data_IF_766580758120
#
_entry.id   IF_766580758120
#
_cell.length_a   1.000
_cell.length_b   1.000
_cell.length_c   1.000
_cell.angle_alpha   90.00
_cell.angle_beta   90.00
_cell.angle_gamma   90.00
#
_symmetry.space_group_name_H-M   'P 1'
#
loop_
_entity.id
_entity.type
_entity.pdbx_description
1 polymer ?
#
# COMPACT_ATOMS: atom_id res chain seq x y z
N UNK A 1 33.29 49.32 64.04
CA UNK A 1 34.12 49.25 62.88
C UNK A 1 33.11 48.38 62.28
N UNK A 2 32.73 48.40 61.64
CA UNK A 2 33.01 48.11 59.90
C UNK A 2 32.13 46.01 60.13
N UNK A 3 31.44 45.77 59.29
CA UNK A 3 30.70 46.53 57.51
C UNK A 3 30.10 45.67 56.88
N UNK A 4 29.29 46.37 56.22
CA UNK A 4 28.25 45.41 55.01
C UNK A 4 28.69 44.65 54.21
N UNK A 5 27.85 43.56 53.74
CA UNK A 5 27.95 43.17 52.30
C UNK A 5 26.28 42.99 52.30
N UNK A 6 25.46 43.73 51.06
CA UNK A 6 24.80 43.20 50.24
C UNK A 6 24.91 41.85 49.53
N UNK A 7 23.88 41.30 49.06
CA UNK A 7 24.48 40.13 47.70
C UNK A 7 22.43 40.38 47.16
N UNK A 8 23.09 40.67 46.15
CA UNK A 8 21.50 40.75 45.20
C UNK A 8 21.16 39.14 44.89
N UNK A 9 19.73 39.27 45.01
CA UNK A 9 19.28 37.74 44.23
C UNK A 9 19.02 38.11 42.97
N UNK A 10 19.60 37.52 41.87
CA UNK A 10 19.43 37.65 40.54
C UNK A 10 17.98 36.80 40.03
N UNK A 11 16.73 37.15 39.78
CA UNK A 11 15.82 36.66 39.39
C UNK A 11 16.23 36.60 38.22
N UNK A 12 16.77 35.44 37.80
CA UNK A 12 16.47 34.47 35.88
C UNK A 12 15.06 34.17 36.03
N UNK A 13 14.09 35.37 35.31
CA UNK A 13 12.90 35.16 34.21
C UNK A 13 13.57 33.95 33.44
N UNK A 14 13.31 32.70 33.33
CA UNK A 14 13.57 31.85 32.49
C UNK A 14 12.17 32.03 31.81
N UNK A 15 11.96 33.02 30.63
CA UNK A 15 11.07 33.24 30.15
C UNK A 15 11.11 31.77 28.61
N UNK A 16 9.98 30.99 29.83
CA UNK A 16 10.19 30.13 28.50
C UNK A 16 9.29 30.02 27.00
N UNK A 17 10.26 30.33 26.72
CA UNK A 17 9.93 30.36 25.12
C UNK A 17 8.79 28.75 24.83
N UNK A 18 7.61 29.19 24.95
CA UNK A 18 6.59 28.35 24.21
C UNK A 18 6.37 28.35 23.08
N UNK A 19 7.19 27.66 21.89
CA UNK A 19 6.92 27.41 21.13
C UNK A 19 5.36 26.20 21.16
N UNK A 20 4.39 26.58 20.61
CA UNK A 20 3.61 25.55 20.55
C UNK A 20 3.91 24.79 19.26
N UNK A 21 4.12 23.39 20.07
CA UNK A 21 4.56 22.17 18.74
C UNK A 21 3.58 22.80 18.02
N UNK A 22 3.26 22.69 16.29
CA UNK A 22 2.58 22.90 15.37
C UNK A 22 1.78 21.24 15.18
N UNK A 23 0.38 21.84 15.20
CA UNK A 23 -0.59 21.08 15.53
C UNK A 23 -0.36 20.10 14.11
N UNK A 24 -0.50 18.92 14.21
CA UNK A 24 -0.20 17.73 13.20
C UNK A 24 -1.71 17.12 13.09
N UNK A 25 -1.92 16.62 11.95
CA UNK A 25 -3.16 16.43 11.33
C UNK A 25 -3.11 15.09 10.49
N UNK A 26 -3.42 14.46 11.19
CA UNK A 26 -3.75 12.68 10.46
C UNK A 26 -4.95 12.42 9.44
N UNK A 27 -5.22 12.59 8.24
CA UNK A 27 -6.14 12.33 7.63
C UNK A 27 -6.62 10.55 6.85
N UNK A 28 -7.54 10.06 7.08
CA UNK A 28 -7.67 9.18 5.95
C UNK A 28 -8.96 9.08 5.54
N UNK A 29 -9.03 8.66 4.59
CA UNK A 29 -10.13 8.84 3.40
C UNK A 29 -10.78 7.11 3.08
N UNK A 30 -11.67 6.66 3.44
CA UNK A 30 -12.55 5.66 2.78
C UNK A 30 -13.47 5.91 1.62
N UNK A 31 -14.19 5.11 1.12
CA UNK A 31 -15.37 5.02 -0.10
C UNK A 31 -15.99 3.89 0.65
N UNK A 32 -17.42 4.13 1.06
CA UNK A 32 -18.66 2.90 0.80
C UNK A 32 -19.31 2.81 -0.61
N UNK A 33 -19.94 1.77 -0.21
CA UNK A 33 -20.67 0.99 -1.50
C UNK A 33 -21.63 1.72 -2.42
N UNK A 34 -21.75 3.03 -1.52
CA UNK A 34 -22.46 3.85 -2.38
C UNK A 34 -21.36 4.90 -3.61
N UNK A 35 -20.40 5.17 -2.91
CA UNK A 35 -19.42 5.29 -3.42
C UNK A 35 -19.43 6.99 -2.67
N UNK A 36 -19.80 7.05 -1.32
CA UNK A 36 -19.64 8.35 -0.66
C UNK A 36 -18.29 7.95 -0.05
N UNK A 37 -17.33 9.49 0.10
CA UNK A 37 -15.77 9.39 0.53
C UNK A 37 -16.63 9.54 1.80
N UNK A 38 -15.73 8.71 2.98
CA UNK A 38 -15.85 9.27 4.51
C UNK A 38 -14.10 9.40 4.40
N UNK A 39 -13.88 10.70 5.33
CA UNK A 39 -12.69 11.29 5.69
C UNK A 39 -13.07 11.42 7.37
N UNK A 40 -11.93 11.27 7.64
CA UNK A 40 -11.20 10.77 9.10
C UNK A 40 -10.46 11.45 9.36
N UNK A 41 -10.30 12.05 10.71
CA UNK A 41 -9.03 12.87 11.34
C UNK A 41 -8.66 12.84 12.46
N UNK A 42 -7.26 13.19 12.74
CA UNK A 42 -6.76 13.21 14.40
C UNK A 42 -5.93 13.98 14.36
N UNK A 43 -6.08 14.92 15.23
CA UNK A 43 -5.16 15.91 15.47
C UNK A 43 -4.02 16.23 16.77
N UNK A 44 -2.87 16.04 16.73
CA UNK A 44 -1.88 16.25 17.57
C UNK A 44 -1.44 17.45 17.56
N UNK A 45 -1.01 18.57 18.80
CA UNK A 45 -2.42 18.20 20.13
C UNK A 45 -3.87 17.91 19.79
N UNK A 46 -4.15 17.59 20.07
CA UNK A 46 -5.83 17.90 19.94
C UNK A 46 -6.46 19.48 20.58
N UNK A 47 -7.02 20.06 19.30
CA UNK A 47 -7.70 20.90 18.73
C UNK A 47 -9.27 21.27 18.93
N UNK A 48 -9.98 21.86 20.27
CA UNK A 48 -11.15 22.10 20.37
C UNK A 48 -11.65 23.16 19.41
N UNK A 49 -13.15 22.95 18.82
CA UNK A 49 -13.98 23.94 18.22
C UNK A 49 -13.24 24.85 17.09
N UNK A 50 -12.03 23.84 16.20
CA UNK A 50 -11.76 24.76 14.78
C UNK A 50 -11.96 24.11 14.29
N UNK A 51 -12.49 25.15 13.11
CA UNK A 51 -13.07 24.62 11.54
C UNK A 51 -12.05 24.04 11.42
N UNK A 52 -12.69 22.80 10.41
CA UNK A 52 -11.91 22.09 9.49
C UNK A 52 -12.32 22.42 7.74
N UNK A 53 -11.59 22.56 7.42
CA UNK A 53 -11.54 23.52 6.01
C UNK A 53 -11.50 22.11 4.35
N UNK A 54 -12.84 21.37 4.10
CA UNK A 54 -12.43 20.45 3.43
C UNK A 54 -12.63 20.93 2.17
N UNK A 55 -11.04 20.51 1.45
CA UNK A 55 -10.66 20.94 0.03
C UNK A 55 -11.33 19.27 -1.38
N UNK A 56 -11.75 19.76 -2.18
CA UNK A 56 -12.07 18.64 -2.95
C UNK A 56 -11.63 19.04 -4.87
N UNK A 57 -10.93 17.94 -4.93
CA UNK A 57 -10.47 18.33 -6.18
C UNK A 57 -10.41 16.65 -7.04
N UNK A 58 -10.43 16.85 -8.66
CA UNK A 58 -10.42 15.73 -9.72
C UNK A 58 -9.09 15.04 -9.52
N UNK A 59 -8.56 15.67 -9.25
CA UNK A 59 -7.11 15.43 -9.11
C UNK A 59 -6.33 15.53 -7.89
N UNK A 60 -4.45 14.61 -7.84
CA UNK A 60 -3.78 14.90 -6.51
C UNK A 60 -2.87 15.89 -6.82
N UNK A 61 -3.16 17.02 -7.94
CA UNK A 61 -1.70 18.51 -7.72
C UNK A 61 -2.73 19.04 -7.70
N UNK A 62 -3.95 19.35 -8.25
CA UNK A 62 -4.55 21.30 -8.50
C UNK A 62 -5.71 21.21 -7.33
N UNK A 63 -6.02 21.73 -6.88
CA UNK A 63 -7.03 22.10 -5.45
C UNK A 63 -7.80 23.74 -5.61
N UNK A 64 -9.15 23.90 -5.67
CA UNK A 64 -9.46 24.54 -5.30
C UNK A 64 -9.35 26.02 -4.28
N UNK A 65 -9.32 27.21 -4.35
CA UNK A 65 -9.04 28.11 -3.24
C UNK A 65 -10.18 27.73 -1.95
N UNK A 66 -11.42 27.31 -2.53
CA UNK A 66 -12.73 27.61 -1.42
C UNK A 66 -12.53 25.84 -1.20
N UNK A 67 -13.16 25.86 0.19
CA UNK A 67 -13.42 24.38 0.50
C UNK A 67 -15.03 24.40 0.03
N UNK A 68 -15.11 22.75 0.02
CA UNK A 68 -16.25 22.27 -0.73
C UNK A 68 -17.09 22.06 0.71
N UNK A 69 -16.23 21.90 1.43
CA UNK A 69 -17.04 21.52 3.37
C UNK A 69 -16.54 22.18 4.07
N UNK A 70 -17.25 23.06 5.39
CA UNK A 70 -16.57 23.29 6.95
C UNK A 70 -17.46 22.81 7.54
N UNK A 71 -16.60 21.98 8.80
CA UNK A 71 -16.99 21.42 9.52
C UNK A 71 -16.08 21.41 10.93
N UNK A 72 -16.29 20.38 12.01
CA UNK A 72 -15.39 21.28 13.48
C UNK A 72 -14.62 19.83 13.63
N UNK A 73 -13.56 20.55 14.48
CA UNK A 73 -12.60 19.72 14.85
C UNK A 73 -12.75 18.29 15.31
N UNK A 74 -13.74 18.11 16.53
CA UNK A 74 -14.82 17.47 17.60
C UNK A 74 -15.65 16.70 16.95
N UNK A 75 -15.90 16.85 15.19
CA UNK A 75 -16.35 15.95 14.43
C UNK A 75 -15.88 14.24 14.19
N UNK A 76 -14.18 14.59 14.46
CA UNK A 76 -13.20 13.50 14.03
C UNK A 76 -13.84 12.88 12.40
N UNK A 77 -15.02 12.89 11.81
CA UNK A 77 -15.49 12.82 10.47
C UNK A 77 -16.30 13.64 9.60
N UNK A 78 -16.42 13.25 8.29
CA UNK A 78 -17.06 14.08 7.36
C UNK A 78 -17.37 12.97 6.22
N UNK A 79 -18.94 13.63 5.84
CA UNK A 79 -18.98 12.03 4.51
C UNK A 79 -19.13 13.66 3.24
N UNK A 80 -18.38 13.18 2.60
CA UNK A 80 -18.56 13.78 1.05
C UNK A 80 -19.19 12.83 0.34
N UNK A 81 -20.76 13.10 -0.27
CA UNK A 81 -22.22 12.30 -0.97
C UNK A 81 -21.43 12.18 -2.48
N UNK A 82 -21.50 11.36 -3.07
CA UNK A 82 -21.12 11.07 -4.26
C UNK A 82 -22.65 11.27 -4.97
N UNK A 83 -22.92 12.84 -5.76
CA UNK A 83 -23.85 13.60 -6.22
C UNK A 83 -24.07 12.69 -7.85
N UNK A 84 -23.41 12.17 -7.86
CA UNK A 84 -23.84 11.95 -9.21
C UNK A 84 -24.41 10.41 -9.77
N UNK A 85 -25.78 10.40 -10.53
CA UNK A 85 -26.02 9.27 -11.30
C UNK A 85 -24.86 8.61 -12.22
N UNK A 86 -23.77 9.21 -12.70
CA UNK A 86 -23.00 8.89 -13.59
C UNK A 86 -21.76 8.57 -12.77
N UNK A 87 -20.85 7.65 -13.71
CA UNK A 87 -19.44 6.86 -13.41
C UNK A 87 -18.20 8.72 -12.86
N UNK A 88 -18.35 8.64 -11.49
CA UNK A 88 -17.61 10.33 -10.95
C UNK A 88 -16.13 9.79 -11.35
N UNK A 89 -15.34 10.58 -11.20
CA UNK A 89 -14.13 10.27 -11.77
C UNK A 89 -13.49 10.53 -10.17
N UNK A 90 -12.95 9.99 -9.67
CA UNK A 90 -12.35 9.75 -8.48
C UNK A 90 -12.19 10.94 -7.98
N UNK A 91 -12.32 11.05 -6.70
CA UNK A 91 -11.81 12.46 -6.18
C UNK A 91 -10.29 12.21 -5.12
N UNK A 92 -9.91 13.53 -4.85
CA UNK A 92 -9.14 14.11 -3.87
C UNK A 92 -9.44 15.43 -2.54
N UNK A 93 -8.94 15.01 -1.40
CA UNK A 93 -9.46 15.35 -0.52
C UNK A 93 -7.61 16.39 -0.43
N UNK A 94 -8.11 17.30 0.64
CA UNK A 94 -7.11 17.97 1.38
C UNK A 94 -8.20 18.46 2.54
N UNK A 95 -7.43 18.59 4.07
CA UNK A 95 -8.21 18.76 4.92
C UNK A 95 -7.15 20.11 5.63
N UNK A 96 -7.77 21.34 5.79
CA UNK A 96 -6.72 22.43 6.77
C UNK A 96 -7.71 22.17 7.66
N UNK A 97 -7.19 22.55 9.13
CA UNK A 97 -7.43 22.97 10.22
C UNK A 97 -6.06 23.33 11.34
N UNK A 98 -6.60 24.75 12.10
CA UNK A 98 -5.86 25.67 12.49
C UNK A 98 -4.69 26.39 11.76
N UNK A 99 -5.24 26.01 10.96
CA UNK A 99 -3.88 27.24 9.35
C UNK A 99 -2.77 25.70 8.85
N UNK A 100 -3.44 24.54 9.23
CA UNK A 100 -2.07 23.31 8.93
C UNK A 100 -2.83 21.89 7.89
N UNK A 101 -2.48 22.17 6.74
CA UNK A 101 -3.09 21.53 5.53
C UNK A 101 -2.40 20.19 5.54
N UNK A 102 -3.70 19.40 5.62
CA UNK A 102 -3.03 17.97 5.65
C UNK A 102 -2.38 17.44 4.00
N UNK A 103 -2.00 15.75 4.15
CA UNK A 103 -1.50 15.60 2.41
C UNK A 103 -2.64 15.30 1.82
N UNK A 104 -2.37 15.12 0.71
CA UNK A 104 -3.36 14.56 -0.29
C UNK A 104 -3.89 13.24 0.00
N UNK A 105 -5.40 13.33 0.22
CA UNK A 105 -5.85 11.49 0.67
C UNK A 105 -6.89 11.22 -0.44
N UNK A 106 -7.47 10.14 -0.54
CA UNK A 106 -8.52 9.72 -1.15
C UNK A 106 -8.74 8.32 -0.50
N UNK A 107 -9.62 7.02 -1.08
CA UNK A 107 -9.32 5.74 -0.86
C UNK A 107 -8.37 5.22 -1.42
N UNK A 108 -7.79 4.49 -0.03
CA UNK A 108 -6.61 3.48 -0.37
C UNK A 108 -7.13 2.28 -1.27
N UNK A 109 -8.05 1.68 -0.31
CA UNK A 109 -8.61 0.28 -0.35
C UNK A 109 -9.82 0.52 -0.79
N UNK A 110 -9.95 -0.31 -2.05
CA UNK A 110 -11.29 -0.72 -2.86
C UNK A 110 -12.22 -1.78 -2.77
N UNK A 111 -13.54 -2.07 -1.96
CA UNK A 111 -14.19 -2.81 -1.69
C UNK A 111 -14.51 -3.61 -3.02
N UNK A 112 -14.10 -4.41 -3.35
CA UNK A 112 -14.36 -5.85 -4.34
C UNK A 112 -15.12 -6.80 -4.12
N UNK A 113 -15.95 -6.95 -5.04
CA UNK A 113 -16.46 -8.70 -5.22
C UNK A 113 -15.75 -9.81 -4.59
N UNK A 114 -14.62 -10.14 -5.47
CA UNK A 114 -13.89 -11.11 -5.59
C UNK A 114 -12.92 -10.84 -5.65
N UNK A 115 -12.22 -10.09 -5.64
CA UNK A 115 -10.66 -9.33 -5.62
C UNK A 115 -10.12 -8.97 -4.06
N UNK A 116 -9.86 -9.81 -3.52
CA UNK A 116 -9.50 -9.48 -2.16
C UNK A 116 -7.85 -8.35 -2.26
N UNK A 117 -7.49 -7.74 -1.76
CA UNK A 117 -6.37 -6.78 -1.15
C UNK A 117 -6.23 -5.83 -2.65
N UNK A 118 -7.26 -5.69 -3.16
CA UNK A 118 -7.16 -4.30 -4.30
C UNK A 118 -6.96 -2.96 -4.05
N UNK A 119 -5.74 -2.51 -3.88
CA UNK A 119 -5.61 -1.08 -3.61
C UNK A 119 -4.57 -0.33 -4.27
N UNK A 120 -4.45 0.82 -3.80
CA UNK A 120 -3.67 1.86 -4.50
C UNK A 120 -2.76 1.94 -4.05
N UNK A 121 -0.91 2.40 -4.69
CA UNK A 121 0.20 2.37 -3.84
C UNK A 121 0.51 4.14 -3.85
N UNK A 122 0.06 4.95 -4.19
CA UNK A 122 0.41 6.54 -3.90
C UNK A 122 -0.21 6.77 -2.57
N UNK A 123 0.17 8.24 -2.45
CA UNK A 123 0.08 8.84 -1.51
C UNK A 123 1.47 8.49 -0.22
N UNK A 124 2.13 7.65 -0.27
CA UNK A 124 3.15 7.60 0.29
C UNK A 124 4.07 9.15 0.43
N UNK A 125 4.81 9.45 1.37
CA UNK A 125 5.82 10.75 1.10
C UNK A 125 6.75 9.85 1.15
N UNK A 126 8.08 10.15 0.84
CA UNK A 126 9.40 10.07 0.54
C UNK A 126 10.30 10.77 1.43
N UNK A 127 11.40 10.52 1.66
CA UNK A 127 12.74 10.75 2.68
C UNK A 127 12.89 12.35 2.16
N UNK A 128 12.52 12.48 0.26
CA UNK A 128 12.88 13.96 0.23
C UNK A 128 11.36 14.64 0.25
N UNK A 129 10.37 14.13 1.02
CA UNK A 129 9.35 14.99 1.29
C UNK A 129 8.17 15.09 -0.58
N UNK A 130 8.84 14.25 -1.13
CA UNK A 130 8.11 14.24 -2.22
C UNK A 130 6.64 13.08 -2.16
N UNK A 131 5.68 12.81 -2.99
CA UNK A 131 5.09 12.32 -2.39
C UNK A 131 4.46 11.21 -3.77
N UNK A 132 3.72 9.82 -3.74
CA UNK A 132 3.93 8.82 -4.36
C UNK A 132 2.55 9.24 -5.16
N UNK A 133 2.63 9.67 -6.30
CA UNK A 133 1.05 9.89 -7.42
C UNK A 133 0.28 8.79 -7.23
N UNK A 134 -0.82 9.41 -6.73
CA UNK A 134 -2.24 8.36 -6.53
C UNK A 134 -2.60 8.17 -7.77
N UNK A 135 -3.29 7.00 -8.09
CA UNK A 135 -3.85 6.88 -9.78
C UNK A 135 -2.96 6.07 -10.25
N UNK A 136 -1.92 5.80 -10.24
CA UNK A 136 -1.12 5.40 -10.57
C UNK A 136 -0.46 4.11 -10.89
N UNK A 137 0.12 3.42 -9.71
CA UNK A 137 -0.07 1.55 -9.56
C UNK A 137 -0.71 1.26 -8.40
N UNK A 138 -1.65 0.08 -8.77
CA UNK A 138 -2.11 -0.39 -7.49
C UNK A 138 -1.86 -1.92 -7.95
N UNK A 139 -1.77 -2.86 -6.24
CA UNK A 139 -1.86 -4.14 -6.18
C UNK A 139 -2.77 -5.28 -5.62
N UNK A 140 -3.10 -6.02 -5.87
CA UNK A 140 -4.54 -6.71 -5.90
C UNK A 140 -3.64 -8.28 -5.62
N UNK A 141 -4.97 -9.10 -5.17
CA UNK A 141 -4.96 -10.89 -5.41
C UNK A 141 -5.18 -10.66 -6.68
N UNK A 142 -5.57 -12.19 -6.72
CA UNK A 142 -5.62 -13.05 -8.37
C UNK A 142 -7.20 -12.07 -8.42
N UNK A 143 -7.42 -11.79 -10.15
CA UNK A 143 -9.03 -11.77 -10.68
C UNK A 143 -9.79 -13.21 -11.02
N UNK A 144 -9.30 -14.17 -10.65
CA UNK A 144 -9.98 -15.39 -11.51
C UNK A 144 -11.58 -15.30 -11.51
N UNK A 145 -12.08 -14.97 -10.13
CA UNK A 145 -13.92 -14.44 -9.88
C UNK A 145 -14.14 -13.19 -10.02
N UNK A 146 -13.70 -12.41 -10.74
CA UNK A 146 -13.68 -11.35 -11.02
C UNK A 146 -14.86 -11.01 -11.77
N UNK A 147 -15.57 -10.23 -10.97
CA UNK A 147 -17.58 -9.98 -11.19
C UNK A 147 -17.70 -8.62 -11.90
N UNK A 148 -18.55 -8.66 -12.63
CA UNK A 148 -18.98 -7.11 -13.79
C UNK A 148 -19.30 -5.83 -12.81
N UNK A 149 -19.16 -5.85 -11.45
CA UNK A 149 -18.72 -4.63 -10.52
C UNK A 149 -16.74 -4.48 -10.03
N UNK A 150 -16.85 -5.75 -10.03
CA UNK A 150 -14.95 -5.84 -10.12
C UNK A 150 -14.23 -4.83 -11.23
N UNK A 151 -14.74 -5.86 -12.65
CA UNK A 151 -14.68 -4.89 -13.81
C UNK A 151 -14.67 -3.28 -14.39
N UNK A 152 -16.02 -3.00 -13.41
CA UNK A 152 -16.42 -1.55 -13.69
C UNK A 152 -15.58 -0.64 -12.53
N UNK A 153 -14.98 -1.03 -11.57
CA UNK A 153 -14.43 -0.32 -10.56
C UNK A 153 -13.07 -0.50 -11.45
N UNK A 154 -12.31 -1.15 -11.62
CA UNK A 154 -11.31 -1.27 -12.61
C UNK A 154 -10.82 -0.34 -13.94
N UNK A 155 -12.17 -0.11 -14.85
CA UNK A 155 -12.22 0.59 -15.75
C UNK A 155 -12.73 1.85 -15.25
N UNK A 156 -12.86 2.50 -13.96
CA UNK A 156 -13.63 3.51 -13.97
C UNK A 156 -12.28 4.07 -13.28
N UNK A 157 -10.97 3.44 -12.66
CA UNK A 157 -9.60 3.73 -12.32
C UNK A 157 -8.95 3.98 -13.71
N UNK A 158 -9.12 3.73 -14.56
CA UNK A 158 -8.62 3.82 -15.63
C UNK A 158 -7.33 2.61 -16.00
N UNK A 159 -7.02 1.74 -15.64
CA UNK A 159 -6.87 0.84 -15.22
C UNK A 159 -6.16 0.36 -17.18
N UNK A 160 -4.99 0.31 -17.60
CA UNK A 160 -4.37 -0.13 -18.62
C UNK A 160 -3.56 -0.99 -18.78
N UNK A 161 -2.86 -1.40 -18.10
CA UNK A 161 -2.26 -2.79 -17.73
C UNK A 161 -2.23 -3.23 -16.72
N UNK A 162 -2.50 -4.67 -16.79
CA UNK A 162 -2.16 -5.24 -15.59
C UNK A 162 -1.16 -6.63 -15.72
N UNK A 163 -0.36 -6.84 -14.51
CA UNK A 163 0.95 -7.33 -14.72
C UNK A 163 0.22 -8.78 -13.52
N UNK A 164 0.22 -10.23 -14.50
CA UNK A 164 -0.05 -11.22 -13.42
C UNK A 164 1.64 -11.91 -12.76
N UNK A 165 1.82 -11.76 -11.48
CA UNK A 165 2.97 -11.99 -10.94
C UNK A 165 3.00 -14.01 -10.60
N UNK A 166 1.63 -14.42 -11.10
CA UNK A 166 1.55 -15.93 -10.01
C UNK A 166 2.44 -16.88 -10.90
N UNK A 167 2.91 -17.78 -10.42
CA UNK A 167 3.46 -19.10 -10.72
C UNK A 167 3.39 -19.41 -11.93
N UNK A 168 4.44 -20.60 -12.51
CA UNK A 168 4.41 -20.86 -13.66
C UNK A 168 3.12 -21.98 -13.91
N UNK A 169 2.93 -22.97 -12.82
CA UNK A 169 2.09 -23.86 -12.81
C UNK A 169 0.51 -23.59 -12.95
N UNK A 170 0.38 -22.03 -12.32
CA UNK A 170 -1.18 -21.55 -12.90
C UNK A 170 -1.09 -21.65 -14.52
N UNK A 171 -1.98 -22.47 -15.16
CA UNK A 171 -2.58 -22.65 -16.60
C UNK A 171 -3.26 -21.06 -16.88
N UNK A 172 -2.63 -21.13 -18.49
CA UNK A 172 -3.16 -20.10 -18.94
C UNK A 172 -4.57 -19.67 -19.32
N UNK A 173 -5.37 -20.94 -18.85
CA UNK A 173 -6.64 -21.00 -18.96
C UNK A 173 -7.89 -19.93 -18.42
N UNK A 174 -7.04 -18.86 -17.75
CA UNK A 174 -8.08 -17.91 -17.27
C UNK A 174 -7.52 -16.36 -17.65
N UNK A 175 -7.19 -16.52 -18.78
CA UNK A 175 -6.77 -14.87 -19.01
C UNK A 175 -7.81 -14.21 -19.98
N UNK A 176 -8.21 -14.89 -20.80
CA UNK A 176 -9.23 -14.83 -21.83
C UNK A 176 -10.44 -13.75 -21.56
N UNK A 177 -10.63 -14.09 -20.26
CA UNK A 177 -11.80 -12.72 -19.54
C UNK A 177 -11.70 -11.38 -19.78
N UNK A 178 -10.22 -11.31 -19.58
CA UNK A 178 -10.02 -9.47 -18.97
C UNK A 178 -9.78 -8.64 -20.75
N UNK A 179 -10.19 -8.73 -21.63
CA UNK A 179 -9.93 -8.03 -23.05
C UNK A 179 -9.91 -6.64 -22.84
N UNK A 180 -10.30 -6.00 -21.81
CA UNK A 180 -10.00 -4.45 -21.50
C UNK A 180 -8.76 -3.97 -21.29
N UNK A 181 -7.86 -4.77 -20.79
CA UNK A 181 -6.50 -4.50 -20.53
C UNK A 181 -5.50 -5.12 -20.91
N UNK A 182 -4.95 -4.28 -20.95
CA UNK A 182 -2.79 -5.06 -21.35
C UNK A 182 -2.15 -5.82 -20.61
N UNK A 183 -2.92 -7.16 -20.52
CA UNK A 183 -2.57 -8.51 -19.74
C UNK A 183 -1.00 -8.76 -19.89
N UNK A 184 0.11 -8.43 -18.61
CA UNK A 184 1.37 -9.13 -19.19
C UNK A 184 1.56 -10.35 -17.89
N UNK A 185 2.10 -11.24 -18.27
CA UNK A 185 2.78 -12.27 -17.35
C UNK A 185 4.23 -12.42 -16.96
N UNK A 186 4.71 -12.10 -15.59
CA UNK A 186 5.65 -12.43 -15.58
C UNK A 186 5.71 -12.68 -13.87
N UNK A 187 6.01 -14.41 -14.20
CA UNK A 187 5.76 -15.39 -13.13
C UNK A 187 7.19 -15.41 -12.19
N UNK A 188 6.75 -15.11 -11.00
CA UNK A 188 7.40 -15.24 -10.09
C UNK A 188 7.46 -15.73 -8.40
N UNK A 189 7.15 -17.44 -9.28
CA UNK A 189 7.10 -18.35 -8.68
C UNK A 189 7.48 -19.65 -9.20
N UNK A 190 8.05 -21.29 -9.23
CA UNK A 190 7.99 -22.55 -9.96
C UNK A 190 6.56 -23.00 -9.59
N UNK A 191 6.00 -23.31 -8.26
CA UNK A 191 4.98 -23.62 -7.70
C UNK A 191 3.52 -22.59 -7.20
N UNK A 192 2.60 -22.72 -7.27
CA UNK A 192 1.64 -22.39 -6.70
C UNK A 192 0.77 -22.10 -5.26
N UNK A 193 0.30 -21.44 -5.18
CA UNK A 193 -0.89 -21.88 -3.93
C UNK A 193 -1.76 -22.47 -4.30
N UNK A 194 -2.32 -22.85 -5.46
CA UNK A 194 -3.24 -24.46 -5.83
C UNK A 194 -2.62 -25.56 -5.20
N UNK A 195 -1.61 -25.53 -5.56
CA UNK A 195 -0.41 -26.78 -5.27
C UNK A 195 -0.42 -27.60 -3.77
N UNK A 196 0.19 -26.39 -3.03
CA UNK A 196 -0.02 -26.28 -1.45
C UNK A 196 -1.15 -26.30 -0.84
N UNK A 197 -2.25 -25.71 -1.12
CA UNK A 197 -3.48 -25.67 -0.63
C UNK A 197 -3.90 -26.78 -0.78
N UNK A 198 -3.81 -27.90 -1.90
CA UNK A 198 -4.27 -29.56 -1.94
C UNK A 198 -3.35 -30.37 -1.04
N UNK A 199 -2.04 -30.10 -0.66
CA UNK A 199 -1.25 -31.07 0.04
C UNK A 199 -1.89 -30.73 1.41
N UNK A 200 -2.43 -29.79 2.16
CA UNK A 200 -3.16 -29.34 3.22
C UNK A 200 -4.22 -29.92 3.23
N UNK A 201 -5.01 -29.96 2.35
CA UNK A 201 -6.43 -30.79 2.29
C UNK A 201 -6.39 -32.14 2.46
N UNK A 202 -4.77 -32.74 1.87
CA UNK A 202 -4.97 -34.40 2.03
C UNK A 202 -4.43 -34.17 3.11
N UNK A 203 -3.62 -33.37 4.10
CA UNK A 203 -3.34 -33.44 5.77
C UNK A 203 -1.38 -33.97 5.51
N UNK A 204 -1.42 -33.23 4.43
CA UNK A 204 0.09 -33.81 4.11
C UNK A 204 0.93 -32.31 4.26
N UNK A 205 0.73 -30.80 4.79
CA UNK A 205 1.07 -30.15 4.70
C UNK A 205 0.49 -29.26 6.32
N UNK A 206 1.28 -28.97 7.07
CA UNK A 206 0.88 -28.70 8.68
C UNK A 206 1.46 -26.98 8.69
N UNK A 207 1.19 -26.90 10.15
CA UNK A 207 1.31 -25.35 10.35
C UNK A 207 3.02 -25.09 10.47
N UNK A 208 3.80 -25.89 10.66
CA UNK A 208 5.05 -25.82 10.80
C UNK A 208 5.98 -25.62 9.24
N UNK A 209 5.58 -26.69 8.41
CA UNK A 209 5.40 -26.52 6.63
C UNK A 209 4.86 -25.19 6.10
N UNK A 210 3.87 -24.76 6.63
CA UNK A 210 3.65 -23.41 6.20
C UNK A 210 4.99 -22.62 6.57
N UNK A 211 5.23 -22.25 7.55
CA UNK A 211 6.37 -21.58 7.79
C UNK A 211 7.21 -21.20 7.13
N UNK A 212 8.04 -22.76 6.79
CA UNK A 212 9.13 -23.09 6.37
C UNK A 212 8.92 -22.63 4.59
N UNK A 213 7.67 -23.31 4.00
CA UNK A 213 7.47 -23.34 3.15
C UNK A 213 7.70 -21.31 2.57
N UNK A 214 7.13 -20.57 3.15
CA UNK A 214 6.75 -19.28 2.84
C UNK A 214 8.16 -18.52 3.06
N UNK A 215 8.97 -18.81 4.04
CA UNK A 215 10.58 -18.50 4.26
C UNK A 215 11.28 -18.97 2.66
N UNK A 216 11.09 -20.02 2.55
CA UNK A 216 11.68 -20.59 1.24
C UNK A 216 11.37 -19.97 -0.19
N UNK A 217 10.18 -19.97 -0.38
CA UNK A 217 9.44 -19.10 -1.17
C UNK A 217 10.16 -17.57 -1.15
N UNK A 218 9.91 -16.94 0.04
CA UNK A 218 11.27 -15.21 -0.07
C UNK A 218 12.67 -15.64 -0.56
N UNK A 219 13.20 -16.63 -0.09
CA UNK A 219 14.39 -17.05 -0.24
C UNK A 219 14.90 -17.31 -2.07
N UNK A 220 13.62 -18.00 -2.79
CA UNK A 220 13.66 -18.23 -3.94
C UNK A 220 13.25 -17.20 -4.98
N UNK A 221 12.05 -16.42 -4.70
CA UNK A 221 12.00 -15.10 -4.92
C UNK A 221 13.21 -13.75 -5.11
N UNK A 222 13.94 -14.13 -4.25
CA UNK A 222 15.76 -13.48 -4.24
C UNK A 222 16.80 -14.05 -4.96
N UNK A 223 16.52 -15.27 -5.09
CA UNK A 223 18.00 -16.18 -5.64
C UNK A 223 17.36 -16.35 -6.78
N UNK A 224 16.50 -16.64 -7.85
CA UNK A 224 15.85 -17.22 -8.61
C UNK A 224 15.20 -16.14 -9.78
N UNK A 225 14.18 -15.08 -8.93
CA UNK A 225 13.79 -14.44 -9.78
C UNK A 225 14.38 -13.27 -9.92
N UNK A 226 15.38 -12.47 -9.84
CA UNK A 226 15.79 -11.42 -10.01
C UNK A 226 15.75 -10.82 -11.17
N UNK A 227 15.34 -11.37 -12.58
CA UNK A 227 15.27 -11.26 -13.86
C UNK A 227 13.76 -10.68 -14.49
N UNK A 228 12.94 -11.18 -13.69
CA UNK A 228 11.01 -10.81 -13.96
C UNK A 228 11.14 -9.78 -12.80
N UNK A 229 11.48 -9.56 -11.72
CA UNK A 229 11.73 -8.24 -10.90
C UNK A 229 12.42 -7.27 -11.94
N UNK A 230 13.74 -7.31 -12.63
CA UNK A 230 13.72 -6.17 -13.83
C UNK A 230 13.05 -6.02 -14.69
N UNK A 231 12.54 -7.38 -15.26
CA UNK A 231 10.94 -6.92 -16.35
C UNK A 231 10.16 -6.14 -15.74
N UNK A 232 9.64 -6.79 -14.68
CA UNK A 232 8.73 -5.85 -14.18
C UNK A 232 9.08 -4.05 -13.81
N UNK A 233 10.38 -3.93 -13.59
CA UNK A 233 10.79 -2.65 -13.78
C UNK A 233 10.49 -1.57 -15.12
N UNK A 234 10.68 -2.23 -16.09
CA UNK A 234 10.53 -1.88 -17.47
C UNK A 234 9.50 -1.81 -18.02
N UNK A 235 8.14 -2.59 -17.39
CA UNK A 235 6.80 -1.82 -17.71
C UNK A 235 6.61 -0.76 -17.07
N UNK A 236 7.39 -0.83 -15.41
CA UNK A 236 7.00 0.61 -14.51
C UNK A 236 7.83 2.19 -15.22
N UNK A 237 8.94 1.62 -16.28
CA UNK A 237 8.96 2.70 -16.95
C UNK A 237 8.76 3.16 -18.19
N UNK A 238 7.72 2.77 -18.64
CA UNK A 238 6.63 3.07 -19.62
C UNK A 238 5.46 3.93 -19.29
N UNK A 239 6.06 5.04 -19.52
CA UNK A 239 4.61 6.02 -19.15
C UNK A 239 3.37 5.40 -20.16
N UNK A 240 3.17 4.72 -20.86
CA UNK A 240 2.33 4.20 -21.78
C UNK A 240 1.87 2.77 -20.96
N UNK A 241 2.09 2.75 -20.05
CA UNK A 241 1.41 1.38 -18.97
C UNK A 241 0.61 2.08 -18.41
N UNK A 242 0.60 2.86 -17.69
CA UNK A 242 -0.15 3.41 -16.77
C UNK A 242 -1.33 4.17 -16.92
N UNK A 243 -2.37 3.95 -16.18
CA UNK A 243 -2.34 2.84 -14.55
C UNK A 243 -2.01 1.51 -14.87
N UNK A 244 -1.29 0.89 -13.31
CA UNK A 244 -1.23 -0.13 -13.99
C UNK A 244 -1.40 -0.64 -12.22
N UNK A 245 -2.27 -2.11 -12.74
CA UNK A 245 -2.39 -2.86 -11.60
C UNK A 245 -1.62 -4.77 -11.86
N UNK A 246 -1.03 -4.87 -10.57
CA UNK A 246 -0.13 -5.93 -10.59
C UNK A 246 -0.84 -6.80 -9.40
N UNK A 247 -0.49 -8.43 -9.74
CA UNK A 247 -1.32 -9.37 -8.50
C UNK A 247 -0.64 -10.82 -8.72
N UNK A 248 -0.55 -11.09 -7.37
CA UNK A 248 -0.32 -12.37 -7.18
C UNK A 248 -2.07 -13.37 -7.08
N UNK A 249 -1.36 -14.65 -5.86
CA UNK A 249 -2.69 -15.07 -5.36
C UNK A 249 -3.48 -14.22 -4.52
N UNK A 250 -3.19 -13.88 -3.65
CA UNK A 250 -3.59 -12.72 -2.35
C UNK A 250 -3.05 -11.54 -2.32
N UNK A 251 -2.45 -11.33 -3.13
CA UNK A 251 -1.48 -9.55 -3.21
C UNK A 251 -0.68 -9.61 -2.43
N UNK A 252 0.12 -9.98 -1.56
CA UNK A 252 0.72 -10.49 -0.75
C UNK A 252 1.79 -11.02 -0.61
N UNK A 253 2.42 -12.06 -1.17
CA UNK A 253 3.92 -12.13 -1.39
C UNK A 253 4.88 -11.39 -2.04
N UNK A 254 4.07 -12.18 -3.49
CA UNK A 254 4.66 -11.85 -4.48
C UNK A 254 4.65 -10.18 -4.78
N UNK A 255 3.35 -9.83 -4.74
CA UNK A 255 3.19 -8.23 -4.75
C UNK A 255 3.90 -6.98 -3.90
N UNK A 256 3.66 -8.38 -2.66
CA UNK A 256 4.66 -7.69 -1.39
C UNK A 256 6.11 -7.31 -1.99
N UNK A 257 7.01 -8.10 -2.49
CA UNK A 257 8.06 -8.03 -2.71
C UNK A 257 8.43 -7.17 -3.67
N UNK A 258 7.56 -7.06 -4.72
CA UNK A 258 7.50 -6.36 -5.89
C UNK A 258 7.21 -4.56 -5.13
N UNK A 259 6.10 -4.67 -4.28
CA UNK A 259 5.93 -3.13 -4.16
C UNK A 259 7.33 -2.68 -2.87
N UNK A 260 7.67 -3.72 -2.25
CA UNK A 260 9.23 -3.03 -1.49
C UNK A 260 10.05 -2.37 -2.42
N UNK A 261 10.37 -3.36 -3.50
CA UNK A 261 11.37 -2.93 -4.12
C UNK A 261 11.07 -1.71 -4.99
N UNK A 262 9.86 -1.21 -5.05
CA UNK A 262 9.16 -0.07 -6.03
C UNK A 262 9.26 1.26 -5.15
N UNK A 263 8.85 1.01 -3.79
CA UNK A 263 8.81 2.22 -2.77
C UNK A 263 10.03 2.21 -2.35
N UNK A 264 11.16 1.27 -2.02
CA UNK A 264 12.70 1.26 -2.11
C UNK A 264 13.34 2.20 -2.90
N UNK A 265 12.63 1.68 -4.38
CA UNK A 265 13.66 2.66 -5.31
C UNK A 265 13.01 4.47 -5.42
N UNK A 266 11.91 4.27 -4.98
CA UNK A 266 11.26 5.49 -4.45
C UNK A 266 11.75 6.40 -3.50
N UNK A 267 12.78 5.67 -2.49
CA UNK A 267 13.18 6.63 -1.41
C UNK A 267 12.17 6.51 -0.66
N UNK A 268 10.95 5.74 -0.48
CA UNK A 268 10.07 5.70 0.59
C UNK A 268 10.37 5.38 1.82
N UNK A 269 10.31 6.05 2.99
CA UNK A 269 10.47 5.30 4.26
C UNK A 269 10.13 3.96 5.01
N UNK A 270 11.15 3.40 4.99
CA UNK A 270 10.59 1.89 5.84
C UNK A 270 9.93 1.58 6.30
N UNK A 271 9.78 2.17 7.49
CA UNK A 271 8.28 2.27 8.26
C UNK A 271 7.10 2.24 7.92
N UNK A 272 7.52 2.65 6.62
CA UNK A 272 6.01 3.27 5.78
C UNK A 272 5.76 1.97 5.09
N UNK A 273 6.88 1.33 4.40
CA UNK A 273 7.24 0.24 3.61
C UNK A 273 6.53 -0.71 4.36
N UNK A 274 7.35 -1.11 5.66
CA UNK A 274 6.68 -2.10 6.76
C UNK A 274 5.36 -1.82 6.70
N UNK A 275 4.49 -0.97 6.87
CA UNK A 275 2.96 -0.47 7.12
C UNK A 275 2.62 -0.91 5.68
N UNK A 276 2.50 -0.77 4.55
CA UNK A 276 2.04 -1.24 3.52
C UNK A 276 1.70 -2.73 2.92
N UNK A 277 3.01 -3.48 3.52
CA UNK A 277 3.42 -4.78 3.52
C UNK A 277 2.03 -5.40 4.40
N UNK A 278 2.30 -5.05 5.99
CA UNK A 278 1.24 -5.37 7.20
C UNK A 278 -0.10 -5.31 6.46
N UNK A 279 -0.43 -3.84 6.05
CA UNK A 279 -1.90 -3.92 5.26
C UNK A 279 -2.56 -4.53 4.90
N UNK A 280 -2.05 -6.00 4.05
CA UNK A 280 -2.45 -7.05 3.86
C UNK A 280 -2.79 -7.94 4.43
N UNK A 281 -2.72 -8.03 5.77
CA UNK A 281 -3.47 -8.93 7.13
C UNK A 281 -4.57 -8.32 7.17
N UNK A 282 -4.82 -7.31 7.54
CA UNK A 282 -6.05 -6.21 7.50
C UNK A 282 -6.81 -6.51 6.53
N UNK A 283 -6.66 -6.83 5.60
CA UNK A 283 -7.74 -6.74 4.36
C UNK A 283 -7.84 -8.11 3.53
N UNK A 284 -6.73 -9.15 4.08
CA UNK A 284 -7.26 -10.33 3.24
C UNK A 284 -8.64 -11.11 4.31
N UNK A 285 -9.64 -11.16 3.63
CA UNK A 285 -10.41 -11.94 4.00
C UNK A 285 -10.14 -13.29 4.11
N UNK A 286 -9.94 -14.25 5.32
CA UNK A 286 -9.82 -15.32 5.35
C UNK A 286 -10.74 -16.62 5.29
N UNK A 287 -11.89 -16.25 5.36
CA UNK A 287 -13.02 -16.70 5.41
C UNK A 287 -13.43 -17.44 3.87
N UNK A 288 -12.62 -16.40 2.97
CA UNK A 288 -13.42 -16.50 1.51
C UNK A 288 -12.45 -17.61 0.94
N UNK A 289 -11.20 -17.71 1.46
CA UNK A 289 -9.97 -18.53 1.07
C UNK A 289 -10.47 -19.98 0.86
N UNK A 290 -11.24 -20.93 1.77
CA UNK A 290 -11.56 -21.95 1.55
C UNK A 290 -12.83 -22.45 2.11
N UNK A 291 -13.24 -23.50 1.04
CA UNK A 291 -15.05 -23.32 1.18
C UNK A 291 -14.79 -24.24 2.97
N UNK A 292 -16.01 -23.92 3.37
CA UNK A 292 -16.41 -24.56 5.05
C UNK A 292 -15.14 -24.96 6.08
N UNK A 293 -14.16 -23.92 5.80
CA UNK A 293 -12.68 -23.73 6.60
C UNK A 293 -13.77 -24.24 8.12
N UNK A 294 -14.15 -24.26 8.66
CA UNK A 294 -14.83 -24.32 10.13
C UNK A 294 -15.15 -25.96 10.23
N UNK A 295 -15.26 -26.59 8.99
CA UNK A 295 -15.35 -28.31 9.18
C UNK A 295 -14.43 -28.74 8.75
N UNK A 296 -13.22 -28.37 8.71
CA UNK A 296 -11.93 -28.86 8.40
C UNK A 296 -11.34 -29.51 10.22
N UNK A 297 -10.58 -30.03 10.16
CA UNK A 297 -9.24 -30.30 11.45
C UNK A 297 -8.40 -29.25 11.99
N UNK A 298 -8.38 -28.96 12.96
CA UNK A 298 -7.60 -28.00 13.25
C UNK A 298 -6.48 -27.92 12.65
N UNK A 299 -5.60 -28.68 12.78
CA UNK A 299 -4.22 -28.82 11.96
C UNK A 299 -4.40 -28.47 10.12
N UNK A 300 -5.35 -28.31 9.73
CA UNK A 300 -5.68 -27.73 8.75
C UNK A 300 -5.98 -26.43 8.73
N UNK A 301 -6.81 -26.23 9.73
CA UNK A 301 -6.75 -24.85 9.54
C UNK A 301 -6.09 -23.91 10.09
N UNK A 302 -5.15 -24.05 11.16
CA UNK A 302 -3.96 -23.65 11.33
C UNK A 302 -3.01 -23.64 10.17
N UNK A 303 -2.65 -24.95 9.66
CA UNK A 303 -1.53 -24.59 8.10
C UNK A 303 -2.36 -23.15 6.79
N UNK A 304 -3.77 -23.18 6.98
CA UNK A 304 -4.32 -22.38 6.23
C UNK A 304 -4.07 -20.45 7.00
N UNK A 305 -4.34 -20.89 7.88
CA UNK A 305 -3.83 -19.75 8.70
C UNK A 305 -2.20 -18.92 8.41
N UNK A 306 -1.67 -19.92 8.78
CA UNK A 306 -0.23 -19.30 8.74
C UNK A 306 -0.09 -19.34 7.58
N UNK A 307 -0.40 -19.67 6.33
CA UNK A 307 0.13 -19.93 4.72
C UNK A 307 -1.15 -18.56 4.36
N UNK A 308 -1.75 -18.33 5.18
CA UNK A 308 -2.79 -16.53 4.48
C UNK A 308 -2.59 -15.25 5.11
N UNK A 309 -1.38 -15.45 6.48
CA UNK A 309 -1.16 -14.82 7.61
C UNK A 309 -0.05 -13.38 6.72
N UNK A 310 0.17 -12.48 6.20
CA UNK A 310 0.99 -11.36 6.56
C UNK A 310 1.87 -11.58 7.73
N UNK A 311 3.21 -11.83 7.70
CA UNK A 311 4.01 -11.52 9.22
C UNK A 311 5.10 -10.77 8.18
N UNK A 312 5.71 -9.38 9.60
CA UNK A 312 6.27 -9.12 8.86
C UNK A 312 8.34 -9.66 9.03
N UNK A 313 8.01 -11.01 9.83
CA UNK A 313 9.20 -11.60 10.02
C UNK A 313 9.58 -12.37 7.96
N UNK A 314 8.48 -12.55 7.59
CA UNK A 314 8.72 -12.85 6.21
C UNK A 314 9.26 -11.89 5.16
N UNK A 315 9.17 -10.68 5.16
CA UNK A 315 10.18 -9.89 4.73
C UNK A 315 10.94 -8.90 5.20
N UNK A 316 11.33 -8.95 6.38
CA UNK A 316 12.66 -9.05 7.23
C UNK A 316 13.85 -10.56 7.10
N UNK A 317 13.22 -11.70 6.82
CA UNK A 317 13.93 -12.99 5.96
C UNK A 317 14.61 -12.93 5.04
N UNK A 318 13.34 -11.88 3.88
CA UNK A 318 14.11 -11.69 2.41
C UNK A 318 15.05 -10.80 2.86
N UNK A 319 14.80 -9.56 3.21
CA UNK A 319 15.94 -8.39 3.21
C UNK A 319 16.99 -9.08 3.85
N UNK A 320 17.44 -10.02 4.56
CA UNK A 320 18.64 -10.65 4.87
C UNK A 320 18.86 -11.49 4.03
N UNK A 321 18.16 -12.64 3.12
CA UNK A 321 18.66 -13.36 2.25
C UNK A 321 18.93 -12.44 0.82
N UNK A 322 18.62 -11.01 0.95
CA UNK A 322 19.03 -10.28 -0.70
C UNK A 322 20.44 -9.92 -0.03
N UNK A 323 20.58 -9.43 1.64
CA UNK A 323 21.59 -8.76 1.86
C UNK A 323 22.95 -10.09 2.11
N UNK A 324 22.29 -11.27 2.36
CA UNK A 324 23.11 -12.44 1.96
C UNK A 324 24.02 -12.13 0.67
N UNK A 325 22.95 -11.99 -0.52
CA UNK A 325 23.42 -12.57 -2.20
C UNK A 325 23.52 -11.67 -2.58
N UNK A 326 24.14 -10.05 -2.31
CA UNK A 326 24.39 -8.71 -2.56
C UNK A 326 24.86 -8.03 -1.92
N UNK A 327 25.07 -8.15 -0.15
CA UNK A 327 25.48 -7.17 0.62
C UNK A 327 24.50 -6.22 1.03
N UNK A 328 24.11 -5.58 0.18
CA UNK A 328 22.90 -4.55 0.62
C UNK A 328 21.55 -4.77 -0.11
N UNK A 329 20.34 -4.00 0.07
CA UNK A 329 19.55 -4.00 -0.49
C UNK A 329 19.98 -3.10 -2.14
N UNK A 330 20.65 -2.14 -1.90
CA UNK A 330 20.63 -1.31 -2.66
C UNK A 330 21.77 -1.54 -4.15
N UNK A 331 22.61 -2.91 -3.51
CA UNK A 331 23.50 -3.13 -4.47
C UNK A 331 22.33 -4.51 -5.37
N UNK A 332 21.57 -5.19 -4.24
CA UNK A 332 20.83 -6.08 -5.14
C UNK A 332 19.60 -5.13 -6.22
N UNK A 333 19.26 -4.06 -5.45
CA UNK A 333 18.10 -3.61 -6.85
C UNK A 333 19.15 -3.50 -8.19
N UNK A 334 20.58 -2.83 -7.81
CA UNK A 334 21.15 -2.11 -8.95
C UNK A 334 21.94 -3.09 -9.76
N UNK A 335 22.09 -4.28 -9.11
CA UNK A 335 23.06 -4.97 -10.18
C UNK A 335 21.86 -6.85 -10.19
N UNK A 336 21.15 -6.71 -9.55
CA UNK A 336 20.55 -7.99 -9.84
C UNK A 336 18.61 -7.85 -10.38
N UNK A 337 18.07 -6.67 -9.83
CA UNK A 337 17.10 -6.18 -10.58
C UNK A 337 17.34 -5.20 -11.81
N UNK A 338 18.20 -4.92 -11.50
CA UNK A 338 19.24 -3.81 -13.35
C UNK A 338 18.24 -2.55 -12.84
N UNK A 339 17.71 -2.27 -12.01
CA UNK A 339 17.69 -0.53 -11.67
C UNK A 339 18.87 0.26 -10.88
N UNK A 340 18.75 0.49 -12.23
CA UNK A 340 20.04 1.97 -12.84
C UNK A 340 19.35 3.14 -12.09
N UNK A 341 20.75 3.96 -11.87
CA UNK A 341 20.36 5.47 -11.58
C UNK A 341 19.42 5.93 -12.33
N UNK A 342 19.63 6.03 -14.06
CA UNK A 342 18.48 6.36 -14.95
C UNK A 342 17.65 5.71 -15.06
N UNK A 343 17.38 4.91 -14.31
CA UNK A 343 15.55 4.21 -14.41
C UNK A 343 14.95 4.21 -13.34
N UNK A 344 16.11 4.56 -11.88
CA UNK A 344 15.44 5.34 -10.67
C UNK A 344 14.72 6.74 -11.19
N UNK A 345 15.76 7.74 -11.31
CA UNK A 345 15.40 8.97 -11.93
C UNK A 345 13.91 8.96 -12.85
N UNK A 346 13.79 7.90 -13.69
CA UNK A 346 12.61 8.16 -14.79
C UNK A 346 11.56 7.65 -13.68
N UNK A 347 11.67 6.16 -13.14
CA UNK A 347 10.63 6.22 -12.27
C UNK A 347 10.15 7.67 -11.35
N UNK A 348 10.88 7.97 -10.96
CA UNK A 348 10.82 9.08 -9.73
C UNK A 348 9.93 10.23 -10.49
N UNK A 349 10.75 10.60 -11.80
CA UNK A 349 9.66 11.35 -12.52
C UNK A 349 8.24 11.10 -12.99
N UNK A 350 8.15 9.88 -12.88
CA UNK A 350 6.84 9.29 -13.64
C UNK A 350 5.80 9.24 -12.07
N UNK A 351 6.42 8.60 -11.00
CA UNK A 351 5.31 8.36 -9.70
C UNK A 351 5.60 9.45 -9.48
N UNK A 352 6.49 10.38 -8.45
CA UNK A 352 6.36 11.33 -7.74
C UNK A 352 5.98 12.67 -7.86
N UNK A 353 5.43 13.18 -7.11
CA UNK A 353 5.13 14.50 -7.24
C UNK A 353 5.40 15.54 -6.28
#
# INVERSE_FOLDING_TARGET
MKIKLISSLISILFLYNCSPNPTTVTVMCEQDRKGNYILKWELYPEVDNTPVEIFVSDNDSSFPSNAKLITNSNDYIAVIKNESDTVEKRKYFRIKVAGVLSEVVTNRFFEMDSIQNFRDIGGYITNDNKRVRWGKIFRSGNFFRMTTHDSLEMSSLGIKTVIDLRSEDIMKKNIERYTAFKNIRIPIAYNGYNSISQKVMEGRFLRGDAIIYTQDTYKDMINNFASQYAEFFDYLCDENNYPIAFHCYLGKDQSGLATFFLLRALDVPMDIIEDDYMASDMVIDRTKLVRNADSLSESRQEAFTMLSRTDLAYLKYGISCIREKRGSVEDYMLHELKLTPEKRKKLKAILLH
#
